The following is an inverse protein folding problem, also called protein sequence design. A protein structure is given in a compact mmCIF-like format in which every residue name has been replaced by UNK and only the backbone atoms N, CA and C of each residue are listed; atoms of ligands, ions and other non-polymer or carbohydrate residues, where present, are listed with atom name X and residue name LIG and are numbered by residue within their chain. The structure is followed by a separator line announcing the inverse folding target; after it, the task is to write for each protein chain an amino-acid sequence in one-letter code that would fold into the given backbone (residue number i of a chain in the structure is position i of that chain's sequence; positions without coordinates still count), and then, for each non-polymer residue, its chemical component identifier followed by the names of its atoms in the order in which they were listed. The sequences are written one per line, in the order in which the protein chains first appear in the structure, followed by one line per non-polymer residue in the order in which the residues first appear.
data_IF_670043178238
#
_entry.id   IF_670043178238
#
_cell.length_a   1.000
_cell.length_b   1.000
_cell.length_c   1.000
_cell.angle_alpha   90.00
_cell.angle_beta   90.00
_cell.angle_gamma   90.00
#
_symmetry.space_group_name_H-M   'P 1'
#
loop_
_entity.id
_entity.type
_entity.pdbx_description
1 polymer ?
#
# COMPACT_ATOMS: atom_id res chain seq x y z
N UNK A 1 -35.38 -21.33 -17.11
CA UNK A 1 -36.68 -21.22 -16.98
C UNK A 1 -36.71 -22.19 -15.98
N UNK A 2 -38.21 -21.83 -14.97
CA UNK A 2 -38.95 -22.41 -13.79
C UNK A 2 -38.33 -22.32 -12.55
N UNK A 3 -38.72 -21.04 -12.28
CA UNK A 3 -38.73 -20.51 -11.09
C UNK A 3 -40.01 -21.51 -9.85
N UNK A 4 -40.14 -21.58 -9.01
CA UNK A 4 -41.75 -21.39 -8.34
C UNK A 4 -41.83 -20.48 -7.07
N UNK A 5 -43.24 -19.96 -6.94
CA UNK A 5 -43.21 -18.86 -6.12
C UNK A 5 -44.26 -19.64 -4.70
N UNK A 6 -44.14 -18.61 -4.24
CA UNK A 6 -45.58 -18.64 -2.92
C UNK A 6 -45.54 -19.50 -1.77
N UNK A 7 -45.90 -19.07 -0.52
CA UNK A 7 -46.67 -18.13 0.29
C UNK A 7 -46.55 -17.62 1.18
N UNK A 8 -47.46 -16.17 1.62
CA UNK A 8 -47.22 -15.59 2.76
C UNK A 8 -48.02 -16.17 4.04
N UNK A 9 -47.94 -15.93 4.54
CA UNK A 9 -48.71 -15.46 5.89
C UNK A 9 -48.17 -15.11 7.13
N UNK A 10 -48.65 -13.85 7.64
CA UNK A 10 -48.11 -13.69 9.15
C UNK A 10 -49.42 -13.68 10.01
N UNK A 11 -49.47 -13.84 11.38
CA UNK A 11 -50.24 -13.49 12.23
C UNK A 11 -49.44 -13.09 13.63
N UNK A 12 -49.87 -11.54 14.17
CA UNK A 12 -49.77 -11.37 15.35
C UNK A 12 -50.68 -11.70 16.72
N UNK A 13 -49.57 -12.21 17.82
CA UNK A 13 -50.63 -12.33 19.38
C UNK A 13 -49.78 -12.51 19.95
N UNK A 14 -50.35 -11.55 21.52
CA UNK A 14 -49.66 -11.76 22.60
C UNK A 14 -50.10 -10.58 23.52
N UNK A 15 -50.96 -9.75 23.89
CA UNK A 15 -51.01 -9.08 25.02
C UNK A 15 -51.42 -10.05 26.36
N UNK A 16 -50.61 -9.48 27.48
CA UNK A 16 -51.28 -10.33 28.73
C UNK A 16 -51.14 -8.83 29.80
N UNK A 17 -52.43 -8.40 30.27
CA UNK A 17 -52.25 -7.37 31.13
C UNK A 17 -52.47 -8.11 32.54
N UNK A 18 -51.79 -7.21 33.38
CA UNK A 18 -52.17 -7.53 35.08
C UNK A 18 -51.91 -6.01 35.46
N UNK A 19 -53.61 -5.54 35.94
CA UNK A 19 -53.61 -4.06 36.70
C UNK A 19 -53.11 -4.24 38.01
N UNK A 20 -52.60 -2.89 38.92
CA UNK A 20 -53.21 -2.88 39.97
C UNK A 20 -53.10 -1.04 40.45
N UNK A 21 -54.26 -1.28 41.53
CA UNK A 21 -54.54 0.28 41.34
C UNK A 21 -54.08 1.34 42.09
N UNK A 22 -54.05 3.09 41.86
CA UNK A 22 -53.28 3.50 42.86
C UNK A 22 -53.88 5.21 42.32
N UNK A 23 -54.91 5.96 42.88
CA UNK A 23 -55.07 7.64 42.31
C UNK A 23 -54.08 8.35 43.50
N UNK A 24 -53.68 8.78 42.64
CA UNK A 24 -53.29 9.92 43.17
C UNK A 24 -53.37 11.57 42.43
N UNK A 25 -53.67 12.73 42.94
CA UNK A 25 -53.74 13.54 42.34
C UNK A 25 -52.42 14.86 42.14
N UNK A 26 -52.34 15.09 40.92
CA UNK A 26 -51.18 15.99 41.21
C UNK A 26 -51.35 16.95 39.83
N UNK A 27 -51.34 18.25 39.45
CA UNK A 27 -50.97 19.13 38.49
C UNK A 27 -50.51 18.85 37.19
N UNK A 28 -51.99 19.76 36.59
CA UNK A 28 -51.40 20.27 34.76
C UNK A 28 -50.37 21.07 34.56
N UNK A 29 -49.58 20.27 33.78
CA UNK A 29 -48.20 21.24 32.71
C UNK A 29 -48.75 20.68 31.16
N UNK A 30 -49.11 21.69 30.84
CA UNK A 30 -48.98 21.45 29.20
C UNK A 30 -47.75 21.65 29.11
N UNK A 31 -46.94 20.67 28.56
CA UNK A 31 -45.36 21.03 27.76
C UNK A 31 -46.26 20.52 26.02
N UNK A 32 -45.22 21.81 25.51
CA UNK A 32 -45.74 21.85 24.19
C UNK A 32 -44.91 20.87 23.19
N UNK A 33 -45.65 20.32 22.51
CA UNK A 33 -44.86 19.03 21.35
C UNK A 33 -44.11 20.45 20.55
N UNK A 34 -42.80 20.62 21.21
CA UNK A 34 -41.75 21.32 20.24
C UNK A 34 -41.44 20.06 19.20
N UNK A 35 -41.72 20.32 18.01
CA UNK A 35 -40.84 19.48 16.78
C UNK A 35 -39.58 20.23 16.83
N UNK A 36 -38.76 19.29 16.00
CA UNK A 36 -37.65 19.77 15.74
C UNK A 36 -37.28 20.17 14.50
N UNK A 37 -37.06 21.13 14.40
CA UNK A 37 -37.23 22.26 13.30
C UNK A 37 -35.36 21.48 12.41
N UNK A 38 -35.69 20.77 11.05
CA UNK A 38 -35.46 20.68 9.79
C UNK A 38 -34.12 21.65 9.45
N UNK A 39 -33.60 22.46 10.37
CA UNK A 39 -32.02 22.76 9.58
C UNK A 39 -32.01 22.70 8.27
N UNK A 40 -32.45 23.57 7.71
CA UNK A 40 -32.53 24.15 5.85
C UNK A 40 -30.97 24.33 5.61
N UNK A 41 -30.43 23.75 4.59
CA UNK A 41 -28.54 24.15 4.10
C UNK A 41 -28.87 25.18 4.00
N UNK A 42 -27.88 25.88 4.30
CA UNK A 42 -27.31 27.69 4.40
C UNK A 42 -26.90 27.96 2.88
N UNK A 43 -26.93 28.01 1.71
CA UNK A 43 -26.75 27.92 0.61
C UNK A 43 -25.37 29.04 0.61
N UNK A 44 -25.13 29.57 1.31
CA UNK A 44 -24.05 30.73 0.98
C UNK A 44 -22.57 30.60 2.23
N UNK A 45 -22.40 28.99 2.86
CA UNK A 45 -21.39 29.05 3.91
C UNK A 45 -20.18 28.73 3.14
N UNK A 46 -19.29 30.29 3.29
CA UNK A 46 -17.68 30.48 2.87
C UNK A 46 -16.89 29.04 3.45
N UNK A 47 -16.66 28.38 2.36
CA UNK A 47 -15.56 27.40 2.77
C UNK A 47 -14.78 27.96 4.00
N UNK A 48 -13.89 27.92 5.19
CA UNK A 48 -13.09 28.35 5.57
C UNK A 48 -12.05 27.38 5.79
N UNK A 49 -11.85 26.25 5.07
CA UNK A 49 -10.95 25.02 4.82
C UNK A 49 -10.53 24.64 3.65
N UNK A 50 -9.54 23.50 3.71
CA UNK A 50 -9.10 23.29 2.86
C UNK A 50 -10.22 22.13 2.29
N UNK A 51 -10.52 22.24 0.32
CA UNK A 51 -10.97 21.11 0.19
C UNK A 51 -10.28 19.68 -0.29
N UNK A 52 -9.02 20.02 -0.06
CA UNK A 52 -7.91 19.28 -0.25
C UNK A 52 -8.01 18.03 0.64
N UNK A 53 -8.22 16.52 0.38
CA UNK A 53 -8.60 15.67 1.72
C UNK A 53 -7.19 15.45 2.15
N UNK A 54 -6.62 15.31 3.68
CA UNK A 54 -5.65 15.03 4.27
C UNK A 54 -4.81 14.16 3.96
N UNK A 55 -5.77 12.61 3.58
CA UNK A 55 -5.42 11.80 3.16
C UNK A 55 -5.87 11.05 1.51
N UNK A 56 -5.63 11.27 0.42
CA UNK A 56 -6.24 10.56 0.03
C UNK A 56 -5.77 9.11 -0.74
N UNK A 57 -6.57 7.87 -0.45
CA UNK A 57 -6.58 6.73 -0.46
C UNK A 57 -7.69 6.06 -1.99
N UNK A 58 -7.35 5.54 -3.10
CA UNK A 58 -8.25 5.00 -4.15
C UNK A 58 -7.98 3.47 -3.92
N UNK A 59 -8.44 2.56 -2.94
CA UNK A 59 -8.39 1.46 -2.75
C UNK A 59 -8.85 0.42 -3.64
N UNK A 60 -9.81 0.91 -4.25
CA UNK A 60 -10.51 0.34 -5.61
C UNK A 60 -9.38 0.42 -6.81
N UNK A 61 -9.11 1.11 -7.20
CA UNK A 61 -7.83 1.39 -8.02
C UNK A 61 -7.30 0.44 -7.58
N UNK A 62 -6.37 0.15 -6.38
CA UNK A 62 -5.81 -0.54 -6.09
C UNK A 62 -5.70 -2.07 -5.95
N UNK A 63 -6.92 -2.59 -5.90
CA UNK A 63 -7.55 -3.48 -6.01
C UNK A 63 -7.76 -4.06 -7.42
N UNK A 64 -8.15 -2.99 -8.26
CA UNK A 64 -7.93 -3.23 -9.78
C UNK A 64 -6.86 -3.65 -10.07
N UNK A 65 -5.81 -3.21 -9.71
CA UNK A 65 -4.37 -3.54 -10.25
C UNK A 65 -3.85 -5.03 -10.29
N UNK A 66 -3.70 -5.29 -11.46
CA UNK A 66 -2.43 -6.98 -11.41
C UNK A 66 -1.29 -7.02 -10.44
N UNK A 67 -0.87 -6.08 -9.97
CA UNK A 67 0.86 -6.04 -9.54
C UNK A 67 0.44 -5.03 -8.09
N UNK A 68 0.99 -5.37 -7.46
CA UNK A 68 1.55 -4.60 -6.10
C UNK A 68 2.94 -4.07 -5.94
N UNK A 69 2.93 -2.83 -5.48
CA UNK A 69 4.45 -2.06 -5.12
C UNK A 69 4.48 -2.29 -4.10
N UNK A 70 5.78 -2.35 -3.71
CA UNK A 70 6.25 -2.41 -2.24
C UNK A 70 7.97 -1.62 -2.28
N UNK A 71 7.47 -0.35 -1.54
CA UNK A 71 8.87 0.29 -1.33
C UNK A 71 9.14 0.25 -0.08
N UNK A 72 11.35 -0.17 -0.27
CA UNK A 72 11.47 -0.53 1.19
C UNK A 72 13.18 -0.24 0.87
N UNK A 73 13.37 0.20 2.45
CA UNK A 73 15.17 1.00 2.48
C UNK A 73 15.76 -0.23 2.94
N UNK A 74 16.11 -0.51 1.82
CA UNK A 74 17.50 -2.12 2.35
C UNK A 74 18.85 -1.75 2.95
N UNK A 75 18.94 -1.81 3.70
CA UNK A 75 20.38 -1.83 4.48
C UNK A 75 21.41 -2.52 3.73
N UNK A 76 22.52 -1.70 3.87
CA UNK A 76 23.63 -2.48 3.29
C UNK A 76 24.46 -2.92 4.56
N UNK A 77 25.92 -3.24 3.73
CA UNK A 77 26.90 -3.83 4.70
C UNK A 77 27.42 -2.27 5.91
N UNK A 78 27.70 -1.49 5.25
CA UNK A 78 28.33 0.26 5.78
C UNK A 78 26.73 0.29 6.72
N UNK A 79 25.96 0.13 6.70
CA UNK A 79 24.28 0.91 7.44
C UNK A 79 23.53 1.51 6.78
N UNK A 80 24.39 1.97 5.47
CA UNK A 80 23.50 2.54 4.33
C UNK A 80 22.35 2.11 3.68
N UNK A 81 21.31 3.12 3.92
CA UNK A 81 19.82 2.43 3.63
C UNK A 81 19.76 2.66 1.71
N UNK A 82 19.70 1.87 0.71
CA UNK A 82 19.18 1.87 -1.00
C UNK A 82 17.60 1.76 -0.41
N UNK A 83 16.91 2.80 -1.48
CA UNK A 83 15.56 2.45 -2.03
C UNK A 83 15.67 2.00 -2.86
N UNK A 84 14.46 1.14 -2.80
CA UNK A 84 14.05 -0.10 -3.29
C UNK A 84 12.84 -0.19 -3.67
N UNK A 85 12.31 -0.59 -5.03
CA UNK A 85 10.74 -0.37 -5.16
C UNK A 85 10.58 -2.30 -5.67
N UNK A 86 9.34 -3.26 -5.18
CA UNK A 86 9.50 -4.42 -5.63
C UNK A 86 7.90 -4.14 -6.60
N UNK A 87 7.91 -4.81 -7.68
CA UNK A 87 6.75 -4.91 -8.29
C UNK A 87 6.00 -6.23 -8.31
N UNK A 88 5.64 -6.41 -7.87
CA UNK A 88 5.10 -7.78 -7.38
C UNK A 88 3.61 -8.13 -8.18
N UNK A 89 3.58 -8.97 -9.33
CA UNK A 89 2.44 -9.80 -9.29
C UNK A 89 1.60 -10.23 -8.66
N UNK A 90 0.59 -10.11 -8.65
CA UNK A 90 -0.97 -10.68 -7.75
C UNK A 90 -0.84 -12.24 -7.95
N UNK A 91 -1.26 -12.77 -7.21
CA UNK A 91 -1.54 -14.05 -7.21
C UNK A 91 0.08 -15.26 -7.55
N UNK A 92 1.32 -14.57 -7.64
CA UNK A 92 2.31 -15.45 -7.48
C UNK A 92 3.16 -15.53 -6.24
N UNK A 93 3.62 -17.05 -6.22
CA UNK A 93 4.29 -17.83 -4.98
C UNK A 93 5.57 -17.70 -5.94
N UNK A 94 6.67 -18.04 -5.33
CA UNK A 94 8.11 -19.01 -5.66
C UNK A 94 8.58 -18.15 -6.91
N UNK A 95 8.52 -16.86 -7.19
CA UNK A 95 8.49 -16.11 -8.45
C UNK A 95 10.24 -15.64 -8.24
N UNK A 96 10.92 -15.93 -9.29
CA UNK A 96 12.31 -15.09 -9.50
C UNK A 96 12.03 -13.82 -9.54
N UNK A 97 13.42 -13.23 -9.13
CA UNK A 97 13.42 -11.88 -9.21
C UNK A 97 14.39 -10.99 -10.35
N UNK A 98 14.14 -10.19 -11.08
CA UNK A 98 14.78 -9.50 -11.76
C UNK A 98 15.07 -7.92 -10.96
N UNK A 99 16.62 -8.46 -10.64
CA UNK A 99 16.96 -6.93 -10.17
C UNK A 99 17.48 -6.07 -11.32
N UNK A 100 17.59 -4.92 -11.37
CA UNK A 100 18.16 -3.29 -12.12
C UNK A 100 18.32 -2.32 -10.67
N UNK A 101 19.28 -2.30 -10.80
CA UNK A 101 20.31 -1.06 -10.03
C UNK A 101 20.48 0.41 -11.05
N UNK A 102 20.10 1.59 -10.54
CA UNK A 102 20.06 2.63 -11.67
C UNK A 102 19.93 3.65 -11.12
N UNK A 103 21.46 4.40 -11.71
CA UNK A 103 20.73 6.12 -11.05
C UNK A 103 19.82 6.75 -11.95
N UNK A 104 19.01 6.43 -11.85
CA UNK A 104 17.90 7.08 -12.82
C UNK A 104 16.52 6.85 -12.14
N UNK A 105 16.23 7.16 -11.14
CA UNK A 105 15.03 7.21 -10.21
C UNK A 105 14.54 5.65 -10.42
N UNK A 106 14.45 4.96 -9.55
CA UNK A 106 13.61 3.78 -9.87
C UNK A 106 12.29 3.96 -9.48
N UNK A 107 11.58 4.54 -8.81
CA UNK A 107 10.43 5.51 -8.58
C UNK A 107 9.75 5.40 -10.59
N UNK A 108 10.47 6.26 -10.74
CA UNK A 108 10.44 6.84 -12.36
C UNK A 108 10.60 5.61 -13.42
N UNK A 109 11.34 4.26 -12.97
CA UNK A 109 11.57 3.11 -13.86
C UNK A 109 10.22 2.29 -13.65
N UNK A 110 9.24 2.17 -12.43
CA UNK A 110 8.18 1.51 -12.87
C UNK A 110 6.84 2.33 -12.90
N UNK A 111 7.14 3.35 -13.01
CA UNK A 111 5.49 4.37 -13.52
C UNK A 111 6.24 4.86 -15.10
N UNK A 112 6.29 3.85 -15.91
CA UNK A 112 6.16 4.64 -17.60
C UNK A 112 5.03 4.76 -18.06
N UNK A 113 3.86 4.19 -17.32
CA UNK A 113 2.68 4.77 -17.98
C UNK A 113 1.73 5.19 -16.14
N UNK A 114 1.77 6.43 -16.15
CA UNK A 114 1.05 6.77 -14.75
C UNK A 114 -0.18 5.91 -14.34
N UNK A 115 -0.24 5.44 -13.21
CA UNK A 115 -1.54 4.45 -12.17
C UNK A 115 -1.68 3.48 -13.29
N UNK A 116 -0.85 3.04 -14.28
CA UNK A 116 -1.63 1.90 -14.68
C UNK A 116 -1.64 0.42 -13.67
N UNK A 117 -2.88 0.19 -14.38
CA UNK A 117 -3.64 -1.02 -13.83
C UNK A 117 -2.91 -2.56 -14.24
N UNK A 118 -2.48 -2.49 -15.40
CA UNK A 118 -1.82 -3.59 -15.69
C UNK A 118 0.00 -3.49 -15.70
N UNK A 119 0.74 -4.68 -14.93
CA UNK A 119 1.87 -4.77 -14.78
C UNK A 119 2.71 -4.48 -16.23
N UNK A 120 2.31 -4.83 -17.50
CA UNK A 120 2.95 -4.69 -19.00
C UNK A 120 2.91 -2.75 -18.78
N UNK A 121 1.95 -2.21 -18.66
CA UNK A 121 1.91 -1.24 -18.85
C UNK A 121 2.91 -0.39 -17.53
N UNK A 122 2.80 -0.98 -16.63
CA UNK A 122 3.76 0.29 -15.38
C UNK A 122 5.28 0.09 -15.68
N UNK A 123 5.13 -1.18 -16.21
CA UNK A 123 7.29 -1.82 -16.68
C UNK A 123 7.37 -1.02 -17.63
N UNK A 124 8.71 -0.47 -18.06
CA UNK A 124 9.67 -0.45 -19.02
C UNK A 124 9.48 -1.08 -20.10
N UNK A 125 9.38 -0.64 -21.95
CA UNK A 125 9.24 -1.62 -22.64
C UNK A 125 10.66 -2.45 -22.77
N UNK A 126 11.50 -2.35 -22.41
CA UNK A 126 12.46 -3.75 -22.43
C UNK A 126 11.75 -4.84 -21.16
N UNK A 127 11.16 -4.78 -20.45
CA UNK A 127 10.91 -5.61 -19.53
C UNK A 127 9.40 -6.25 -20.00
N UNK A 128 8.85 -6.00 -21.31
CA UNK A 128 7.71 -7.13 -22.12
C UNK A 128 7.76 -8.14 -21.57
N UNK A 129 8.57 -9.08 -22.08
CA UNK A 129 8.79 -10.30 -21.96
C UNK A 129 8.85 -10.75 -20.28
N UNK A 130 9.33 -10.11 -19.51
CA UNK A 130 8.92 -10.53 -17.87
C UNK A 130 7.93 -9.71 -17.25
N UNK A 131 7.01 -8.97 -18.25
CA UNK A 131 5.24 -8.60 -17.42
C UNK A 131 4.68 -9.60 -17.55
N UNK A 132 5.04 -10.88 -18.11
CA UNK A 132 3.29 -12.12 -18.02
C UNK A 132 3.70 -12.83 -16.65
N UNK A 133 3.52 -11.78 -15.33
CA UNK A 133 3.21 -12.29 -13.87
C UNK A 133 4.21 -12.93 -13.84
N UNK A 134 5.55 -13.61 -14.91
CA UNK A 134 6.44 -14.89 -14.10
C UNK A 134 7.68 -14.63 -12.99
N UNK A 135 7.77 -13.12 -12.93
CA UNK A 135 9.07 -12.56 -12.92
C UNK A 135 8.11 -11.33 -11.42
N UNK A 136 8.95 -11.10 -10.25
CA UNK A 136 9.09 -9.89 -9.56
C UNK A 136 10.07 -8.81 -10.39
N UNK A 137 9.61 -7.97 -10.55
CA UNK A 137 10.47 -6.79 -10.65
C UNK A 137 10.91 -6.12 -9.78
N UNK A 138 12.20 -5.74 -9.79
CA UNK A 138 12.85 -5.03 -8.33
C UNK A 138 13.90 -3.57 -9.47
N UNK A 139 13.87 -2.34 -9.21
CA UNK A 139 14.29 -1.43 -9.00
C UNK A 139 14.74 -1.26 -7.94
N UNK A 140 15.85 -0.44 -8.04
CA UNK A 140 16.80 0.42 -6.86
C UNK A 140 17.63 1.37 -7.20
N UNK A 141 17.76 2.11 -6.56
CA UNK A 141 18.34 3.06 -6.37
C UNK A 141 19.83 2.94 -6.12
N UNK A 142 20.66 3.50 -7.28
CA UNK A 142 22.17 3.11 -6.27
C UNK A 142 22.88 4.44 -5.10
N UNK A 143 23.43 4.16 -4.19
CA UNK A 143 23.86 4.63 -3.04
C UNK A 143 24.28 6.53 -4.11
N UNK A 144 23.58 7.15 -3.21
CA UNK A 144 23.80 8.77 -3.33
C UNK A 144 23.21 9.12 -4.36
N UNK A 145 21.92 8.57 -4.46
CA UNK A 145 21.07 8.62 -6.03
C UNK A 145 19.51 9.00 -5.39
N UNK A 146 18.80 9.83 -5.64
CA UNK A 146 17.26 10.05 -5.27
C UNK A 146 17.14 9.50 -4.00
N UNK A 147 16.14 8.65 -3.71
CA UNK A 147 15.73 8.28 -1.74
C UNK A 147 16.51 7.42 -1.43
N UNK A 148 18.07 7.25 -2.39
CA UNK A 148 19.20 6.37 -1.16
C UNK A 148 19.80 6.95 -0.89
N UNK A 149 20.57 6.45 0.12
CA UNK A 149 21.45 6.86 1.09
C UNK A 149 22.68 7.27 0.61
N UNK A 150 23.81 7.77 1.12
CA UNK A 150 25.33 7.69 1.16
C UNK A 150 25.69 8.77 -0.24
N UNK A 151 26.94 8.60 0.25
CA UNK A 151 27.84 9.15 -1.10
C UNK A 151 27.82 8.72 -2.63
N UNK A 152 27.44 9.70 -3.51
CA UNK A 152 27.64 9.40 -4.68
C UNK A 152 28.74 9.49 -5.58
N UNK A 153 29.42 8.33 -6.64
CA UNK A 153 30.42 8.80 -6.95
C UNK A 153 30.27 8.26 -8.52
N UNK A 154 30.61 8.78 -9.14
CA UNK A 154 30.30 8.17 -10.91
C UNK A 154 31.03 7.18 -10.94
N UNK A 155 30.39 6.17 -11.76
CA UNK A 155 30.84 4.93 -11.98
C UNK A 155 32.11 4.57 -11.12
N UNK A 156 31.26 4.32 -9.75
CA UNK A 156 32.27 4.00 -8.64
C UNK A 156 32.84 2.44 -8.52
N UNK A 157 34.31 2.94 -8.70
CA UNK A 157 35.22 1.31 -9.27
C UNK A 157 34.75 0.08 -8.56
N UNK A 158 34.73 -1.40 -8.98
CA UNK A 158 35.00 -2.54 -8.34
C UNK A 158 35.85 -2.62 -7.40
N UNK A 159 35.15 -2.70 -6.41
CA UNK A 159 36.31 -2.91 -5.55
C UNK A 159 37.13 -4.22 -5.04
N UNK A 160 38.32 -3.82 -5.33
CA UNK A 160 39.35 -4.55 -5.70
C UNK A 160 38.98 -6.22 -4.79
N UNK A 161 39.31 -7.60 -5.16
CA UNK A 161 39.44 -8.37 -4.68
C UNK A 161 40.81 -8.28 -3.98
N UNK A 162 39.89 -8.66 -2.49
CA UNK A 162 40.88 -8.52 -1.52
C UNK A 162 41.37 -9.70 -1.77
N UNK A 163 43.16 -9.52 -2.20
CA UNK A 163 44.05 -10.95 -2.63
C UNK A 163 44.09 -11.66 -0.93
N UNK A 164 44.15 -12.64 -0.26
CA UNK A 164 44.56 -12.75 0.76
C UNK A 164 46.18 -12.78 1.13
N UNK A 165 46.07 -12.63 1.81
CA UNK A 165 47.98 -12.16 2.48
C UNK A 165 48.81 -13.51 2.40
N UNK A 166 49.57 -13.01 0.97
CA UNK A 166 50.53 -14.45 1.33
C UNK A 166 51.33 -14.93 2.02
N UNK A 167 50.38 -16.35 2.19
CA UNK A 167 51.18 -17.15 3.77
C UNK A 167 52.76 -16.51 2.87
N UNK A 168 53.59 -15.89 3.91
CA UNK A 168 55.12 -16.10 3.85
C UNK A 168 55.32 -17.62 4.17
N UNK A 169 55.70 -18.52 3.39
CA UNK A 169 56.10 -20.24 3.84
C UNK A 169 57.35 -19.37 4.34
N UNK A 170 57.48 -19.42 5.87
CA UNK A 170 59.01 -19.46 6.07
C UNK A 170 60.12 -20.03 5.90
N UNK A 171 60.79 -19.74 5.14
CA UNK A 171 62.70 -20.61 4.72
C UNK A 171 63.07 -20.67 5.90
N UNK A 172 62.70 -22.00 6.65
CA UNK A 172 63.75 -22.75 7.15
C UNK A 172 65.31 -22.53 6.59
N UNK A 173 66.28 -21.74 7.84
CA UNK A 173 67.63 -21.92 6.84
C UNK A 173 68.35 -23.54 7.30
N UNK A 174 68.28 -24.09 6.16
CA UNK A 174 68.95 -25.48 6.01
C UNK A 174 70.51 -25.11 6.83
N UNK A 175 70.40 -25.87 8.30
CA UNK A 175 71.92 -25.68 8.89
C UNK A 175 73.01 -26.39 7.82
N UNK A 176 73.92 -25.90 7.45
CA UNK A 176 75.14 -26.48 6.92
C UNK A 176 75.99 -27.82 7.77
#
# INVERSE_FOLDING_TARGET
MSLPSIKLRGVVSGVLVTLLSGTALAAASALTAGAPAKQQPDLLSVQTGTDIPSKLSFPEVEQQRDYTKREVMIPMRDGVKLYTILVIPKNVRNAPMLLTRTPYHAKNRVDRTENALTLRETLPQGDDVFADGTYIRVFQDIRGKYDSQGDYVMARPRAARSTPPKRMKQQMPGTR
#
